data_IF_116237924550
#
_entry.id   IF_116237924550
#
_cell.length_a   1.000
_cell.length_b   1.000
_cell.length_c   1.000
_cell.angle_alpha   90.00
_cell.angle_beta   90.00
_cell.angle_gamma   90.00
#
_symmetry.space_group_name_H-M   'P 1'
#
loop_
_entity.id
_entity.type
_entity.pdbx_description
1 polymer ?
#
# COMPACT_ATOMS: atom_id res chain seq x y z
N UNK A 1 -5.78 -31.12 -6.67
CA UNK A 1 -6.25 -30.11 -5.10
C UNK A 1 -5.38 -28.76 -6.14
N UNK A 2 -6.40 -27.46 -5.48
CA UNK A 2 -5.88 -26.19 -6.11
C UNK A 2 -4.84 -25.42 -5.21
N UNK A 3 -4.02 -24.91 -5.97
CA UNK A 3 -2.33 -24.27 -5.65
C UNK A 3 -3.17 -22.80 -5.46
N UNK A 4 -3.07 -22.59 -4.14
CA UNK A 4 -3.18 -20.59 -3.80
C UNK A 4 -1.93 -20.28 -3.50
N UNK A 5 -1.65 -19.25 -4.92
CA UNK A 5 -0.31 -18.77 -4.07
C UNK A 5 -0.41 -17.12 -3.26
N UNK A 6 0.06 -16.99 -2.27
CA UNK A 6 -0.27 -15.62 -1.08
C UNK A 6 1.12 -14.88 -1.27
N UNK A 7 0.78 -13.94 -1.39
CA UNK A 7 1.96 -12.92 -1.29
C UNK A 7 1.77 -11.67 -0.30
N UNK A 8 2.73 -11.55 0.07
CA UNK A 8 2.91 -10.88 1.08
C UNK A 8 3.84 -9.83 1.07
N UNK A 9 3.54 -8.25 1.19
CA UNK A 9 3.75 -7.03 1.75
C UNK A 9 4.00 -6.65 3.03
N UNK A 10 4.64 -7.50 3.76
CA UNK A 10 4.62 -7.59 5.43
C UNK A 10 5.80 -7.71 5.98
N UNK A 11 6.36 -7.91 6.83
CA UNK A 11 7.89 -8.09 7.59
C UNK A 11 7.45 -9.07 8.68
N UNK A 12 6.18 -8.74 9.33
CA UNK A 12 5.49 -9.36 10.52
C UNK A 12 5.05 -10.78 9.93
N UNK A 13 6.01 -11.39 10.82
CA UNK A 13 6.30 -13.24 10.14
C UNK A 13 4.91 -13.72 11.03
N UNK A 14 4.50 -13.09 12.21
CA UNK A 14 3.25 -13.50 13.20
C UNK A 14 2.16 -13.86 12.29
N UNK A 15 1.98 -12.31 11.66
CA UNK A 15 0.93 -12.05 11.07
C UNK A 15 0.67 -13.01 9.88
N UNK A 16 1.20 -13.14 9.14
CA UNK A 16 1.54 -13.89 8.18
C UNK A 16 1.15 -15.67 8.62
N UNK A 17 1.48 -16.41 9.49
CA UNK A 17 1.13 -17.36 10.34
C UNK A 17 0.19 -17.59 10.28
N UNK A 18 -0.58 -16.30 11.32
CA UNK A 18 -2.02 -16.19 11.55
C UNK A 18 -2.73 -15.93 10.27
N UNK A 19 -2.30 -15.08 9.69
CA UNK A 19 -3.19 -15.23 8.14
C UNK A 19 -3.33 -16.54 7.36
N UNK A 20 -2.41 -17.01 7.33
CA UNK A 20 -2.15 -18.44 6.40
C UNK A 20 -3.09 -19.37 7.34
N UNK A 21 -2.83 -19.15 8.56
CA UNK A 21 -3.86 -20.65 8.97
C UNK A 21 -5.38 -19.93 9.25
N UNK A 22 -5.66 -18.55 8.77
CA UNK A 22 -7.36 -18.51 8.78
C UNK A 22 -7.62 -18.96 7.14
N UNK A 23 -6.71 -18.36 6.41
CA UNK A 23 -6.77 -19.20 4.45
C UNK A 23 -7.00 -20.23 4.90
N UNK A 24 -6.07 -21.11 5.13
CA UNK A 24 -6.11 -22.50 5.29
C UNK A 24 -7.54 -23.40 5.98
N UNK A 25 -8.08 -22.63 6.72
CA UNK A 25 -9.67 -23.12 7.58
C UNK A 25 -10.44 -22.12 6.53
N UNK A 26 -10.45 -21.63 5.68
CA UNK A 26 -11.48 -20.79 4.38
C UNK A 26 -11.32 -22.17 3.23
N UNK A 27 -10.09 -22.44 3.05
CA UNK A 27 -9.81 -22.89 2.05
C UNK A 27 -9.29 -24.31 2.00
N UNK A 28 -9.96 -25.21 2.80
CA UNK A 28 -9.36 -26.53 3.27
C UNK A 28 -8.91 -27.29 2.25
N UNK A 29 -9.16 -27.56 1.24
CA UNK A 29 -8.80 -27.93 -0.47
C UNK A 29 -7.76 -27.59 -1.08
N UNK A 30 -7.35 -26.21 -0.82
CA UNK A 30 -5.92 -25.65 -1.09
C UNK A 30 -4.89 -25.92 -0.53
N UNK A 31 -3.32 -26.27 -1.35
CA UNK A 31 -2.24 -26.01 -1.32
C UNK A 31 -1.66 -24.35 -0.77
N UNK A 32 -1.13 -24.00 -0.12
CA UNK A 32 -0.45 -22.78 -0.63
C UNK A 32 0.60 -22.38 -0.44
N UNK A 33 1.23 -21.62 -1.28
CA UNK A 33 2.77 -21.42 -1.62
C UNK A 33 2.89 -20.10 -1.07
N UNK A 34 3.52 -19.41 -0.24
CA UNK A 34 3.48 -18.40 0.50
C UNK A 34 4.91 -17.20 -0.28
N UNK A 35 4.55 -16.46 -0.56
CA UNK A 35 6.23 -15.96 -1.10
C UNK A 35 6.27 -14.30 -0.90
N UNK A 36 7.44 -13.86 -0.88
CA UNK A 36 7.92 -12.13 -0.69
C UNK A 36 7.69 -11.77 -2.10
N UNK A 37 6.36 -10.21 -1.91
CA UNK A 37 6.65 -9.03 -3.10
C UNK A 37 7.95 -9.07 -3.57
N UNK A 38 9.30 -9.19 -3.20
CA UNK A 38 10.66 -8.92 -3.60
C UNK A 38 10.61 -9.99 -5.08
N UNK A 39 10.08 -10.86 -5.00
CA UNK A 39 9.89 -12.35 -6.24
C UNK A 39 9.02 -11.89 -7.27
N UNK A 40 8.25 -10.76 -7.24
CA UNK A 40 6.94 -10.49 -8.57
C UNK A 40 8.22 -9.44 -9.06
N UNK A 41 9.26 -8.71 -8.49
CA UNK A 41 9.79 -8.10 -9.48
C UNK A 41 10.92 -9.00 -11.01
N UNK A 42 11.04 -10.45 -10.64
CA UNK A 42 12.19 -10.59 -11.48
C UNK A 42 11.28 -11.34 -12.49
N UNK A 43 10.22 -10.99 -12.66
CA UNK A 43 9.70 -11.34 -14.28
C UNK A 43 9.35 -12.58 -14.63
N UNK A 44 8.65 -13.60 -13.62
CA UNK A 44 7.88 -14.63 -14.19
C UNK A 44 5.94 -14.42 -13.63
N UNK A 45 5.44 -14.29 -14.54
CA UNK A 45 4.03 -14.27 -14.39
C UNK A 45 3.73 -15.26 -13.68
N UNK A 46 3.41 -15.21 -12.46
CA UNK A 46 2.78 -15.72 -11.23
C UNK A 46 1.26 -15.61 -10.62
N UNK A 47 0.43 -16.05 -11.55
CA UNK A 47 -0.56 -15.61 -11.07
C UNK A 47 -0.45 -15.94 -9.84
N UNK A 48 -1.04 -14.39 -8.88
CA UNK A 48 -1.04 -14.06 -7.74
C UNK A 48 -3.16 -14.41 -7.09
N UNK A 49 -2.98 -15.41 -6.36
CA UNK A 49 -4.50 -15.66 -6.13
C UNK A 49 -5.06 -14.60 -5.14
N UNK A 50 -3.79 -14.50 -3.89
CA UNK A 50 -3.89 -13.13 -2.65
C UNK A 50 -2.68 -12.69 -2.37
N UNK A 51 -3.06 -11.33 -2.76
CA UNK A 51 -1.96 -10.65 -2.53
C UNK A 51 -2.69 -9.56 -0.84
N UNK A 52 -1.45 -9.49 0.40
CA UNK A 52 -1.80 -8.93 0.61
C UNK A 52 -0.74 -7.46 1.59
N UNK A 53 -0.91 -6.85 1.27
CA UNK A 53 -0.30 -5.50 1.28
C UNK A 53 -0.53 -4.71 3.02
N UNK A 54 0.58 -4.45 3.98
CA UNK A 54 0.02 -3.49 4.88
C UNK A 54 0.58 -1.93 4.18
N UNK A 55 -0.54 -1.70 4.91
CA UNK A 55 0.46 0.06 4.53
C UNK A 55 -0.37 0.87 5.96
N UNK A 56 0.79 1.67 5.85
CA UNK A 56 0.72 3.16 6.57
C UNK A 56 -0.26 4.31 5.99
N UNK A 57 -0.68 5.28 7.19
CA UNK A 57 -1.35 6.02 6.45
C UNK A 57 -1.12 6.84 6.06
N UNK A 58 -1.72 7.38 4.88
CA UNK A 58 -1.29 7.97 3.20
C UNK A 58 -0.89 6.94 2.20
N UNK A 59 -0.79 5.42 2.29
CA UNK A 59 -0.38 5.22 0.98
C UNK A 59 -1.49 4.46 0.31
N UNK A 60 -2.65 4.75 0.90
CA UNK A 60 -4.17 4.63 -0.17
C UNK A 60 -3.70 6.22 -0.84
N UNK A 61 -3.22 6.86 -0.81
CA UNK A 61 -3.49 7.86 -1.94
C UNK A 61 -2.30 7.91 -2.63
N UNK A 62 -1.16 6.97 -2.81
CA UNK A 62 -0.15 6.54 -3.84
C UNK A 62 -0.55 5.70 -4.63
N UNK A 63 0.28 5.73 -6.03
CA UNK A 63 0.63 4.41 -6.59
C UNK A 63 1.77 3.26 -6.15
N UNK A 64 1.28 2.10 -6.14
CA UNK A 64 1.39 0.78 -5.48
C UNK A 64 2.39 0.14 -7.31
N UNK A 65 3.48 0.29 -7.71
CA UNK A 65 4.52 -0.06 -8.95
C UNK A 65 3.88 -1.97 -8.73
N UNK A 66 4.09 -2.55 -7.55
CA UNK A 66 4.19 -3.34 -7.51
C UNK A 66 2.78 -4.47 -7.68
N UNK A 67 1.59 -3.35 -8.15
CA UNK A 67 0.28 -3.82 -8.50
C UNK A 67 -0.19 -3.78 -9.56
N UNK A 68 0.93 -3.32 -10.88
CA UNK A 68 0.81 -2.93 -12.02
C UNK A 68 0.74 -3.84 -13.37
N UNK A 69 1.40 -5.07 -12.58
CA UNK A 69 1.61 -6.61 -13.00
C UNK A 69 0.55 -7.84 -12.90
N UNK A 70 -0.20 -6.63 -11.69
CA UNK A 70 -1.51 -7.79 -11.11
C UNK A 70 -2.34 -8.30 -12.40
N UNK A 71 -2.46 -10.06 -12.32
CA UNK A 71 -3.75 -10.45 -13.74
C UNK A 71 -4.32 -10.87 -12.58
N UNK A 72 -5.14 -10.44 -11.38
CA UNK A 72 -6.14 -10.69 -11.10
C UNK A 72 -6.29 -11.21 -9.23
N UNK A 73 -6.87 -11.57 -8.56
CA UNK A 73 -6.97 -12.16 -7.15
C UNK A 73 -7.39 -11.19 -6.31
N UNK A 74 -6.92 -11.59 -4.85
CA UNK A 74 -8.09 -10.81 -3.99
C UNK A 74 -7.00 -9.93 -3.60
N UNK A 75 -7.03 -8.24 -3.41
CA UNK A 75 -5.96 -7.49 -2.53
C UNK A 75 -6.22 -7.39 -1.38
N UNK A 76 -5.81 -7.49 -1.03
CA UNK A 76 -5.65 -7.22 0.90
C UNK A 76 -5.10 -6.06 0.96
N UNK A 77 -5.24 -4.55 1.68
CA UNK A 77 -5.02 -3.47 2.72
C UNK A 77 -5.42 -3.89 3.92
N UNK A 78 -3.78 -3.98 4.58
CA UNK A 78 -4.20 -4.42 6.11
C UNK A 78 -3.88 -2.77 6.48
N UNK A 79 -4.64 -2.06 7.37
CA UNK A 79 -4.48 -1.03 7.73
C UNK A 79 -5.16 -0.59 9.35
N UNK A 80 -4.35 0.55 9.81
CA UNK A 80 -4.51 0.70 11.26
C UNK A 80 -5.69 1.03 11.76
N UNK A 81 -5.97 0.80 13.40
CA UNK A 81 -7.28 1.15 13.78
C UNK A 81 -8.10 2.60 13.49
N UNK A 82 -7.85 3.36 13.38
CA UNK A 82 -8.11 4.38 13.07
C UNK A 82 -8.35 5.12 11.52
N UNK A 83 -8.18 3.88 10.57
CA UNK A 83 -7.94 4.02 9.12
C UNK A 83 -9.59 4.00 8.66
N UNK A 84 -9.79 5.35 8.19
CA UNK A 84 -11.56 5.82 7.95
C UNK A 84 -11.23 6.18 6.58
N UNK A 85 -11.98 5.12 5.22
CA UNK A 85 -11.90 5.69 4.03
C UNK A 85 -12.94 6.88 3.81
N UNK A 86 -12.62 7.75 3.65
CA UNK A 86 -13.58 9.47 3.99
C UNK A 86 -13.73 9.73 2.45
N UNK A 87 -13.87 8.83 1.72
CA UNK A 87 -14.52 9.26 0.19
C UNK A 87 -12.76 9.60 -0.94
N UNK A 88 -13.29 9.47 -1.90
CA UNK A 88 -12.27 10.01 -2.78
C UNK A 88 -11.64 8.85 -3.06
N UNK A 89 -11.50 9.60 -5.22
CA UNK A 89 -10.53 8.40 -5.84
C UNK A 89 -9.89 7.52 -5.21
N UNK A 90 -9.47 6.53 -5.02
CA UNK A 90 -8.46 5.46 -5.24
C UNK A 90 -7.52 5.65 -6.25
N UNK A 91 -6.16 5.48 -6.11
CA UNK A 91 -5.32 5.04 -6.97
C UNK A 91 -6.19 3.89 -7.99
N UNK A 92 -5.83 3.95 -8.87
CA UNK A 92 -6.38 2.89 -10.33
C UNK A 92 -6.26 1.61 -9.46
N UNK A 93 -4.90 1.08 -8.83
CA UNK A 93 -4.42 -0.17 -8.55
C UNK A 93 -4.40 -0.50 -7.11
N UNK A 94 -5.70 0.05 -6.58
CA UNK A 94 -6.07 -0.12 -5.23
C UNK A 94 -7.93 -0.18 -5.24
N UNK A 95 -8.06 -0.13 -6.50
CA UNK A 95 -9.66 0.36 -6.84
C UNK A 95 -10.17 -0.87 -6.08
N UNK A 96 -10.05 -1.53 -6.24
CA UNK A 96 -10.54 -3.29 -5.71
C UNK A 96 -10.28 -3.81 -4.53
N UNK A 97 -9.62 -3.24 -4.03
CA UNK A 97 -8.90 -3.15 -2.69
C UNK A 97 -9.73 -3.67 -1.52
N UNK A 98 -9.48 -4.85 -0.78
CA UNK A 98 -10.59 -5.15 0.25
C UNK A 98 -9.34 -4.18 1.65
N UNK A 99 -9.76 -3.20 2.36
CA UNK A 99 -9.08 -2.96 3.39
C UNK A 99 -9.52 -3.54 4.81
N UNK A 100 -9.00 -4.14 5.57
CA UNK A 100 -8.75 -4.56 6.97
C UNK A 100 -8.40 -4.17 7.93
N UNK A 101 -9.15 -3.85 8.74
CA UNK A 101 -8.59 -3.09 10.28
C UNK A 101 -7.56 -4.28 10.62
N UNK A 102 -6.53 -3.41 11.21
CA UNK A 102 -5.69 -4.25 12.73
C UNK A 102 -6.51 -5.23 13.21
N UNK A 103 -7.41 -4.84 13.94
CA UNK A 103 -8.47 -5.37 14.98
C UNK A 103 -9.84 -5.54 14.45
N UNK A 104 -9.86 -5.46 13.21
CA UNK A 104 -11.29 -6.08 12.49
C UNK A 104 -11.20 -7.68 13.12
N UNK A 105 -12.75 -8.10 13.76
CA UNK A 105 -13.34 -9.24 14.14
C UNK A 105 -12.91 -10.25 12.58
N UNK A 106 -12.24 -10.91 13.14
CA UNK A 106 -11.89 -12.40 12.10
C UNK A 106 -13.27 -12.97 11.56
N UNK A 107 -14.28 -12.68 12.06
CA UNK A 107 -15.55 -12.99 11.12
C UNK A 107 -15.82 -12.72 10.28
N UNK A 108 -16.01 -11.08 10.18
CA UNK A 108 -15.86 -10.20 9.40
C UNK A 108 -14.74 -9.98 8.15
N UNK A 109 -13.59 -10.38 8.55
CA UNK A 109 -12.87 -10.99 8.05
C UNK A 109 -12.67 -11.88 6.93
N UNK A 110 -13.31 -12.95 7.03
CA UNK A 110 -13.65 -14.00 6.60
C UNK A 110 -15.02 -14.00 5.86
N UNK A 111 -16.16 -13.35 6.16
CA UNK A 111 -17.10 -12.44 5.22
C UNK A 111 -16.44 -11.91 4.07
N UNK A 112 -15.35 -10.96 4.31
CA UNK A 112 -15.27 -9.94 3.31
C UNK A 112 -14.38 -10.73 2.01
N UNK A 113 -12.93 -11.96 2.83
CA UNK A 113 -12.50 -12.62 1.89
C UNK A 113 -13.64 -13.57 1.31
N UNK A 114 -14.26 -13.76 1.28
CA UNK A 114 -15.53 -14.83 1.00
C UNK A 114 -15.63 -14.14 -0.45
N UNK A 115 -17.03 -12.46 0.09
CA UNK A 115 -17.80 -12.05 -1.37
C UNK A 115 -16.62 -11.76 -2.19
N UNK A 116 -15.36 -11.55 -1.36
CA UNK A 116 -14.06 -10.92 -2.71
C UNK A 116 -13.97 -12.41 -3.91
N UNK A 117 -14.00 -13.61 -3.38
CA UNK A 117 -13.49 -14.48 -3.91
C UNK A 117 -15.48 -15.09 -4.65
N UNK A 118 -16.07 -14.84 -4.06
CA UNK A 118 -17.91 -15.37 -5.36
C UNK A 118 -17.48 -13.96 -6.85
N UNK A 119 -17.15 -12.80 -6.29
CA UNK A 119 -17.11 -11.37 -6.86
C UNK A 119 -15.74 -11.75 -8.40
N UNK A 120 -14.48 -12.63 -7.62
CA UNK A 120 -13.81 -13.03 -9.00
C UNK A 120 -14.24 -13.80 -9.80
N UNK A 121 -14.89 -14.68 -9.43
CA UNK A 121 -15.94 -16.20 -10.28
C UNK A 121 -16.90 -15.32 -11.86
N UNK A 122 -17.35 -14.34 -11.15
CA UNK A 122 -17.85 -13.43 -12.05
C UNK A 122 -16.42 -12.66 -13.21
N UNK A 123 -16.25 -13.46 -14.40
CA UNK A 123 -15.71 -12.62 -15.34
C UNK A 123 -16.29 -11.22 -15.38
N UNK A 124 -15.31 -10.45 -14.93
CA UNK A 124 -15.36 -8.82 -15.33
C UNK A 124 -15.02 -8.71 -16.45
N UNK A 125 -15.86 -8.05 -17.66
CA UNK A 125 -15.56 -8.29 -19.04
C UNK A 125 -14.12 -6.95 -19.02
N UNK A 126 -13.20 -6.43 -18.13
CA UNK A 126 -12.16 -5.28 -18.06
C UNK A 126 -11.50 -5.39 -17.01
N UNK A 127 -10.43 -6.61 -16.93
CA UNK A 127 -9.13 -6.52 -16.47
C UNK A 127 -8.24 -5.58 -17.91
N UNK A 128 -8.66 -4.45 -18.54
CA UNK A 128 -7.68 -4.06 -18.96
C UNK A 128 -6.65 -3.26 -18.38
N UNK A 129 -5.52 -3.88 -18.62
CA UNK A 129 -3.94 -3.01 -18.24
C UNK A 129 -4.19 -2.17 -16.95
N UNK A 130 -4.02 -2.19 -15.70
CA UNK A 130 -3.92 -1.11 -14.67
C UNK A 130 -3.01 -0.05 -15.25
N UNK A 131 -3.68 0.72 -15.90
CA UNK A 131 -2.65 2.10 -16.54
C UNK A 131 -2.39 2.68 -15.30
N UNK A 132 -0.92 2.35 -15.13
CA UNK A 132 -0.81 3.89 -13.72
C UNK A 132 -0.42 5.00 -14.08
N UNK A 133 -0.54 5.34 -15.99
CA UNK A 133 -0.20 6.60 -16.33
C UNK A 133 -1.55 7.56 -16.44
N UNK A 134 -2.89 7.17 -16.28
CA UNK A 134 -3.94 7.45 -16.04
C UNK A 134 -4.08 7.24 -14.41
N UNK A 135 -3.57 7.07 -13.40
CA UNK A 135 -3.89 6.61 -12.49
C UNK A 135 -4.13 8.01 -11.53
N UNK A 136 -5.23 8.45 -10.76
CA UNK A 136 -5.25 9.83 -10.15
C UNK A 136 -4.51 9.23 -8.77
N UNK A 137 -3.11 9.34 -8.37
CA UNK A 137 -2.67 9.02 -7.27
C UNK A 137 -1.82 10.49 -6.65
N UNK A 138 -1.49 10.75 -5.88
CA UNK A 138 -1.27 12.22 -5.27
C UNK A 138 0.19 11.90 -5.20
N UNK A 139 1.65 13.27 -5.63
CA UNK A 139 2.66 13.06 -5.90
C UNK A 139 3.24 14.07 -5.18
N UNK A 140 4.40 14.19 -4.38
CA UNK A 140 4.99 15.22 -3.69
C UNK A 140 5.26 16.46 -5.12
N UNK A 141 5.36 17.81 -4.85
CA UNK A 141 6.16 18.95 -6.12
C UNK A 141 7.73 18.67 -5.29
N UNK A 142 8.41 18.86 -6.30
CA UNK A 142 9.98 19.07 -6.00
C UNK A 142 10.21 19.51 -5.57
N UNK A 143 10.11 20.60 -4.27
CA UNK A 143 10.31 21.53 -3.49
C UNK A 143 9.45 20.75 -2.19
N UNK A 144 8.71 20.03 -2.56
CA UNK A 144 7.86 19.08 -1.05
C UNK A 144 9.11 18.08 -0.89
N UNK A 145 9.69 17.43 -2.13
CA UNK A 145 10.45 15.90 -1.97
C UNK A 145 11.81 16.76 -1.08
N UNK A 146 12.40 17.60 -1.84
CA UNK A 146 13.60 18.50 -1.11
C UNK A 146 13.41 18.49 0.44
N UNK A 147 11.95 19.32 0.75
CA UNK A 147 11.65 19.21 2.44
C UNK A 147 11.72 18.22 3.17
N UNK A 148 11.10 17.05 2.57
CA UNK A 148 10.48 15.90 2.88
C UNK A 148 12.19 14.84 2.93
N UNK A 149 12.96 15.35 2.28
CA UNK A 149 13.78 14.29 2.51
C UNK A 149 15.23 14.60 3.37
N UNK A 150 15.03 16.29 3.79
CA UNK A 150 15.79 17.02 4.38
C UNK A 150 14.94 16.30 5.93
N UNK A 151 13.56 16.63 6.23
CA UNK A 151 12.94 15.93 7.22
C UNK A 151 13.11 14.42 7.93
N UNK A 152 13.42 13.61 6.89
CA UNK A 152 13.91 12.11 7.11
C UNK A 152 15.78 11.86 7.44
N UNK A 153 16.30 13.22 7.43
CA UNK A 153 17.35 13.48 7.29
C UNK A 153 17.73 13.86 8.92
N UNK A 154 16.74 13.48 9.32
CA UNK A 154 16.40 14.67 11.23
C UNK A 154 16.75 15.87 11.23
N UNK A 155 16.67 16.53 9.96
CA UNK A 155 17.03 18.30 9.96
C UNK A 155 16.35 18.84 10.53
N UNK A 156 16.43 19.71 11.46
CA UNK A 156 15.37 20.72 11.62
C UNK A 156 14.79 21.81 11.13
N UNK A 157 13.74 22.55 11.32
CA UNK A 157 13.29 23.14 10.70
C UNK A 157 13.99 24.61 9.88
N UNK A 158 14.84 25.26 11.30
CA UNK A 158 15.98 26.21 10.47
C UNK A 158 16.91 25.32 9.73
N UNK A 159 17.85 24.30 10.31
CA UNK A 159 18.90 23.18 8.86
C UNK A 159 18.22 23.56 7.75
N UNK A 160 16.68 23.21 7.42
CA UNK A 160 16.37 22.80 6.51
C UNK A 160 16.01 24.02 5.65
N UNK A 161 15.37 25.51 6.43
CA UNK A 161 15.15 26.60 5.93
C UNK A 161 16.67 26.86 4.88
N UNK A 162 18.03 26.98 5.75
CA UNK A 162 19.01 27.18 5.68
C UNK A 162 19.52 26.63 4.41
N UNK A 163 19.66 25.60 4.39
CA UNK A 163 19.59 24.14 3.21
C UNK A 163 18.98 24.70 2.12
N UNK A 164 17.84 24.85 1.80
CA UNK A 164 16.92 25.12 1.07
C UNK A 164 16.78 26.70 0.57
N UNK A 165 17.46 27.31 1.08
CA UNK A 165 17.07 28.90 1.02
C UNK A 165 15.89 29.66 1.22
N UNK A 166 14.72 28.89 1.96
CA UNK A 166 13.76 29.02 2.36
C UNK A 166 13.60 29.69 3.99
N UNK A 167 12.30 30.18 4.36
CA UNK A 167 12.45 30.58 6.03
C UNK A 167 11.78 29.40 6.62
N UNK A 168 11.77 28.92 7.73
CA UNK A 168 11.42 28.09 8.87
C UNK A 168 9.81 28.20 8.75
N UNK A 169 9.06 29.31 8.56
CA UNK A 169 7.89 29.09 7.99
C UNK A 169 7.25 28.74 6.76
N UNK A 170 8.02 28.68 6.08
CA UNK A 170 7.66 28.08 4.55
C UNK A 170 7.99 26.24 4.61
N UNK A 171 9.23 26.34 5.42
CA UNK A 171 9.44 24.53 5.60
C UNK A 171 7.95 24.22 6.23
N UNK A 172 7.54 24.76 7.73
CA UNK A 172 6.44 24.19 8.40
C UNK A 172 5.56 24.17 7.29
N UNK A 173 5.22 25.43 6.30
CA UNK A 173 4.16 25.06 5.42
C UNK A 173 4.31 23.82 4.86
N UNK A 174 5.05 23.34 3.34
CA UNK A 174 5.47 22.35 3.16
C UNK A 174 5.62 21.57 3.84
N UNK A 175 5.44 20.97 4.83
CA UNK A 175 5.35 20.10 6.31
C UNK A 175 3.70 19.93 6.37
N UNK A 176 3.19 20.67 6.79
CA UNK A 176 1.59 21.17 6.49
C UNK A 176 0.91 20.80 5.34
N UNK A 177 1.14 20.59 4.10
CA UNK A 177 0.87 20.64 3.07
C UNK A 177 1.05 19.29 2.41
N UNK A 178 2.05 18.75 2.76
CA UNK A 178 2.58 17.33 2.32
C UNK A 178 1.51 16.12 3.38
N UNK A 179 1.06 16.92 4.88
CA UNK A 179 0.31 16.29 5.79
C UNK A 179 -1.05 15.92 4.99
N UNK A 180 -1.38 17.20 4.82
CA UNK A 180 -2.77 17.37 4.67
C UNK A 180 -3.08 16.78 2.99
N UNK A 181 -1.86 16.76 1.70
CA UNK A 181 -2.27 16.09 0.86
C UNK A 181 -2.42 14.65 0.92
N UNK A 182 -1.61 13.74 2.13
CA UNK A 182 -2.05 12.72 2.06
C UNK A 182 -2.48 12.61 3.66
N UNK A 183 -3.44 13.06 4.08
CA UNK A 183 -4.48 13.16 5.09
C UNK A 183 -3.90 12.62 6.44
N UNK A 184 -2.96 12.74 6.65
CA UNK A 184 -2.05 12.31 7.78
C UNK A 184 -2.16 13.45 9.12
N UNK A 185 -2.42 12.95 10.58
CA UNK A 185 -2.66 13.45 11.51
C UNK A 185 -1.38 13.76 12.64
N UNK A 186 -0.50 13.12 12.18
CA UNK A 186 0.85 12.99 13.57
C UNK A 186 2.08 13.08 12.50
N UNK A 187 3.33 13.48 12.94
CA UNK A 187 4.33 13.36 12.45
C UNK A 187 5.06 11.93 12.18
N UNK A 188 4.41 11.08 12.74
CA UNK A 188 5.16 9.55 12.93
C UNK A 188 4.38 8.78 11.32
N UNK A 189 3.17 9.32 11.34
CA UNK A 189 2.23 9.25 9.96
C UNK A 189 3.30 9.40 8.72
N UNK A 190 3.60 10.75 9.06
CA UNK A 190 4.50 11.61 7.86
C UNK A 190 5.89 10.67 7.40
N UNK A 191 6.56 10.32 8.89
CA UNK A 191 8.32 9.70 8.56
C UNK A 191 7.72 8.55 8.10
N UNK A 192 6.92 7.75 8.73
CA UNK A 192 6.55 6.10 7.76
C UNK A 192 5.97 6.33 6.43
N UNK A 193 5.30 7.27 6.03
CA UNK A 193 5.21 7.60 4.56
C UNK A 193 6.31 8.21 3.64
N UNK A 194 6.95 8.83 4.33
CA UNK A 194 8.03 9.38 4.10
C UNK A 194 9.09 8.40 3.39
N UNK A 195 9.55 7.61 4.42
CA UNK A 195 10.10 6.30 4.09
C UNK A 195 9.80 4.95 3.36
N UNK A 196 8.40 5.29 3.18
CA UNK A 196 7.37 4.39 2.09
C UNK A 196 7.81 4.53 0.55
N UNK A 197 7.79 5.86 0.51
CA UNK A 197 7.86 7.01 -0.93
C UNK A 197 9.79 6.53 -1.24
N UNK A 198 10.39 6.61 -0.57
CA UNK A 198 11.44 6.88 -0.71
C UNK A 198 12.35 5.40 -1.17
N UNK A 199 11.33 4.34 -0.67
CA UNK A 199 12.21 3.11 -0.95
C UNK A 199 11.70 2.58 -2.29
N UNK A 200 9.98 3.36 -2.03
CA UNK A 200 9.35 2.75 -3.79
C UNK A 200 10.53 3.78 -4.81
N UNK A 201 10.92 5.12 -4.92
CA UNK A 201 11.69 5.52 -5.79
C UNK A 201 12.92 4.95 -5.76
N UNK A 202 13.33 4.20 -5.05
CA UNK A 202 15.13 3.78 -5.08
C UNK A 202 14.77 2.37 -5.67
N UNK A 203 13.48 1.72 -5.82
CA UNK A 203 13.54 0.33 -6.88
C UNK A 203 12.90 0.63 -8.07
N UNK A 204 13.15 1.77 -8.86
CA UNK A 204 12.52 2.10 -10.11
C UNK A 204 13.61 2.69 -10.96
N UNK A 205 15.21 2.65 -10.51
CA UNK A 205 16.27 2.62 -11.46
C UNK A 205 17.30 2.00 -11.70
N UNK A 206 16.75 0.49 -11.25
CA UNK A 206 17.36 -0.31 -11.91
C UNK A 206 16.57 -1.16 -13.12
#
# INVERSE_FOLDING_TARGET
MTMLNVIYKNDNNFFKLGFNALLESLFPAAMFSSSAVNKIYKGKDTATDIMVLNLCRGEEYICHPELQHRRGGILIGLVGKQFRWRGGILPSCLKEMIFIQQDEKIYRIIAQIKRARMQEATPSMNQSDIRCHDCRHRKLSRQQEKVAAALLAGLSAREIAGKLALSEKTVFSHKRIIMSKFKLRHDVDLVLLLNYLRRSSAGHND
#
